data_IF_119241548134
#
_entry.id   IF_119241548134
#
_cell.length_a   1.000
_cell.length_b   1.000
_cell.length_c   1.000
_cell.angle_alpha   90.00
_cell.angle_beta   90.00
_cell.angle_gamma   90.00
#
_symmetry.space_group_name_H-M   'P 1'
#
loop_
_entity.id
_entity.type
_entity.pdbx_description
1 polymer ?
#
# COMPACT_ATOMS: atom_id res chain seq x y z
N UNK A 1 33.61 44.28 -43.95
CA UNK A 1 33.60 44.16 -42.07
C UNK A 1 32.45 44.25 -41.93
N UNK A 2 32.10 45.52 -42.21
CA UNK A 2 30.78 46.01 -41.10
C UNK A 2 29.51 45.48 -41.74
N UNK A 3 29.41 44.59 -42.61
CA UNK A 3 27.74 43.79 -42.87
C UNK A 3 28.49 42.11 -42.33
N UNK A 4 29.41 41.78 -42.33
CA UNK A 4 29.54 40.11 -41.71
C UNK A 4 28.97 40.12 -40.05
N UNK A 5 29.26 41.60 -39.70
CA UNK A 5 28.99 41.64 -37.87
C UNK A 5 27.99 41.97 -37.35
N UNK A 6 27.19 42.18 -38.34
CA UNK A 6 25.43 41.98 -38.40
C UNK A 6 24.81 41.01 -38.66
N UNK A 7 25.22 40.36 -39.83
CA UNK A 7 24.64 39.21 -39.89
C UNK A 7 24.96 37.93 -38.76
N UNK A 8 25.87 38.18 -38.58
CA UNK A 8 26.51 37.50 -36.91
C UNK A 8 25.29 37.91 -35.70
N UNK A 9 25.26 39.34 -35.55
CA UNK A 9 24.42 39.66 -35.06
C UNK A 9 22.73 38.65 -34.45
N UNK A 10 22.38 39.43 -35.91
CA UNK A 10 21.16 38.19 -36.25
C UNK A 10 20.38 36.84 -36.43
N UNK A 11 21.85 36.10 -36.59
CA UNK A 11 22.20 34.86 -36.54
C UNK A 11 21.68 33.97 -35.23
N UNK A 12 22.48 35.03 -34.07
CA UNK A 12 22.55 34.72 -32.61
C UNK A 12 20.87 35.30 -31.75
N UNK A 13 20.81 36.13 -32.59
CA UNK A 13 19.13 36.69 -31.71
C UNK A 13 18.33 35.14 -32.49
N UNK A 14 18.73 34.95 -33.73
CA UNK A 14 17.42 33.90 -34.18
C UNK A 14 17.89 32.76 -33.58
N UNK A 15 18.64 32.37 -33.29
CA UNK A 15 19.35 31.05 -32.46
C UNK A 15 18.61 31.10 -31.04
N UNK A 16 18.87 32.21 -30.43
CA UNK A 16 18.17 32.33 -28.87
C UNK A 16 16.54 32.29 -28.88
N UNK A 17 16.36 32.82 -29.79
CA UNK A 17 14.98 32.64 -30.07
C UNK A 17 14.19 31.43 -29.85
N UNK A 18 14.77 30.56 -31.08
CA UNK A 18 14.82 29.47 -31.04
C UNK A 18 15.01 28.20 -30.21
N UNK A 19 15.52 28.81 -29.48
CA UNK A 19 15.95 27.79 -28.28
C UNK A 19 15.23 28.43 -27.04
N UNK A 20 14.87 29.69 -26.72
CA UNK A 20 13.76 29.59 -26.13
C UNK A 20 12.57 29.51 -26.14
N UNK A 21 11.92 29.40 -27.52
CA UNK A 21 10.36 29.03 -28.23
C UNK A 21 10.66 27.32 -28.13
N UNK A 22 11.95 26.59 -28.02
CA UNK A 22 12.12 25.23 -28.18
C UNK A 22 12.38 24.98 -26.49
N UNK A 23 12.73 25.93 -25.85
CA UNK A 23 12.43 25.78 -23.91
C UNK A 23 11.09 25.97 -23.58
N UNK A 24 9.91 26.91 -24.04
CA UNK A 24 9.18 27.32 -23.78
C UNK A 24 8.03 25.86 -24.36
N UNK A 25 8.27 25.53 -25.63
CA UNK A 25 7.15 24.26 -25.99
C UNK A 25 7.42 23.06 -25.52
N UNK A 26 8.85 22.68 -24.63
CA UNK A 26 9.26 21.51 -23.82
C UNK A 26 8.28 21.80 -22.49
N UNK A 27 8.46 22.80 -21.88
CA UNK A 27 7.48 23.02 -20.72
C UNK A 27 6.06 22.91 -20.97
N UNK A 28 5.89 23.45 -21.84
CA UNK A 28 4.27 23.28 -22.46
C UNK A 28 3.65 21.71 -22.64
N UNK A 29 4.55 20.71 -22.78
CA UNK A 29 4.44 19.30 -23.11
C UNK A 29 4.98 18.36 -21.87
N UNK A 30 5.47 18.73 -20.88
CA UNK A 30 5.83 18.14 -19.63
C UNK A 30 4.17 17.78 -19.30
N UNK A 31 3.52 16.76 -19.07
CA UNK A 31 2.50 15.99 -19.15
C UNK A 31 2.21 15.93 -17.65
N UNK A 32 1.11 16.73 -17.18
CA UNK A 32 0.67 16.94 -15.90
C UNK A 32 0.51 15.53 -15.27
N UNK A 33 1.49 15.09 -15.17
CA UNK A 33 1.59 13.54 -14.16
C UNK A 33 -0.01 14.34 -13.08
N UNK A 34 -1.06 13.17 -13.40
CA UNK A 34 -2.20 13.02 -12.49
C UNK A 34 -1.65 12.42 -10.92
N UNK A 35 -1.32 13.58 -10.06
CA UNK A 35 -1.06 14.01 -8.80
C UNK A 35 -2.75 13.46 -8.22
N UNK A 36 -2.14 12.17 -7.60
CA UNK A 36 -3.31 12.27 -6.08
C UNK A 36 -3.01 13.19 -5.67
N UNK A 37 -4.17 13.74 -5.28
CA UNK A 37 -4.16 15.44 -4.72
C UNK A 37 -3.69 14.99 -3.23
N UNK A 38 -2.73 15.54 -3.19
CA UNK A 38 -1.83 15.87 -2.14
C UNK A 38 -2.61 17.18 -0.86
N UNK A 39 -3.03 16.50 0.36
CA UNK A 39 -3.70 17.66 1.06
C UNK A 39 -3.00 18.98 0.82
N UNK A 40 -3.03 20.27 1.63
CA UNK A 40 -2.75 21.51 2.58
C UNK A 40 -1.62 20.88 3.17
N UNK A 41 -0.91 21.02 3.75
CA UNK A 41 0.72 20.83 4.49
C UNK A 41 -0.24 21.58 5.97
N UNK A 42 -0.25 20.44 6.98
CA UNK A 42 -1.07 20.93 8.14
C UNK A 42 -0.67 22.04 8.46
N UNK A 43 -1.64 22.64 9.50
CA UNK A 43 -1.79 24.11 10.07
C UNK A 43 -1.58 23.83 11.32
N UNK A 44 -1.55 22.49 12.17
CA UNK A 44 -1.39 21.84 13.44
C UNK A 44 -2.86 22.29 14.25
N UNK A 45 -3.72 22.59 13.11
CA UNK A 45 -5.09 22.48 14.19
C UNK A 45 -6.41 21.46 14.04
N UNK A 46 -7.22 20.98 14.34
CA UNK A 46 -8.09 19.55 13.93
C UNK A 46 -9.47 20.50 13.83
N UNK A 47 -10.35 19.63 12.37
CA UNK A 47 -10.92 20.18 12.12
C UNK A 47 -12.52 19.75 12.58
N UNK A 48 -13.47 20.84 12.33
CA UNK A 48 -14.98 20.61 13.29
C UNK A 48 -15.69 19.02 12.95
N UNK A 49 -14.93 18.36 12.21
CA UNK A 49 -15.58 16.99 11.70
C UNK A 49 -14.88 16.48 10.69
N UNK A 50 -15.73 15.06 10.06
CA UNK A 50 -15.11 14.47 8.49
C UNK A 50 -15.55 15.12 7.79
N UNK A 51 -14.83 14.97 6.41
CA UNK A 51 -15.42 15.26 5.17
C UNK A 51 -16.74 14.50 4.64
N UNK A 52 -17.18 13.76 5.23
CA UNK A 52 -18.94 12.91 5.18
C UNK A 52 -18.58 11.82 5.95
N UNK A 53 -19.56 10.86 5.44
CA UNK A 53 -20.10 9.68 5.61
C UNK A 53 -20.61 9.50 7.36
N UNK A 54 -21.30 8.53 7.36
CA UNK A 54 -22.04 7.60 8.44
C UNK A 54 -21.37 7.04 9.75
N UNK A 55 -19.80 6.67 9.17
CA UNK A 55 -18.98 5.75 9.59
C UNK A 55 -19.52 3.75 9.35
N UNK A 56 -20.58 4.10 8.68
CA UNK A 56 -21.07 2.75 8.16
C UNK A 56 -20.13 1.83 7.21
N UNK A 57 -20.34 0.88 7.31
CA UNK A 57 -19.28 0.12 6.20
C UNK A 57 -19.51 0.63 4.94
N UNK A 58 -20.69 0.90 4.35
CA UNK A 58 -21.15 1.18 2.89
C UNK A 58 -20.62 2.85 2.62
N UNK A 59 -20.19 3.52 3.99
CA UNK A 59 -20.35 5.21 3.87
C UNK A 59 -19.86 5.24 5.08
N UNK A 60 -18.60 4.90 5.16
CA UNK A 60 -17.23 5.53 5.98
C UNK A 60 -17.10 6.70 6.57
N UNK A 61 -16.39 7.40 7.71
CA UNK A 61 -16.11 8.89 7.89
C UNK A 61 -14.77 9.03 6.50
N UNK A 62 -15.17 10.10 6.35
CA UNK A 62 -14.14 10.51 5.51
C UNK A 62 -13.63 11.62 5.83
N UNK A 63 -12.09 11.02 5.64
CA UNK A 63 -10.62 12.00 5.44
C UNK A 63 -9.82 12.07 4.84
N UNK A 64 -9.69 13.38 4.67
CA UNK A 64 -9.38 14.08 3.64
C UNK A 64 -7.98 15.38 3.52
N UNK A 65 -8.64 15.52 5.01
CA UNK A 65 -7.04 16.96 5.15
C UNK A 65 -6.72 16.49 6.60
N UNK A 66 -5.16 17.15 6.32
CA UNK A 66 -4.14 16.34 7.70
C UNK A 66 -5.22 17.14 9.05
N UNK A 67 -5.65 18.27 8.91
CA UNK A 67 -6.83 18.68 10.20
C UNK A 67 -7.78 17.30 10.60
N UNK A 68 -8.26 16.69 9.21
CA UNK A 68 -9.17 15.79 9.88
C UNK A 68 -8.69 14.81 10.69
N UNK A 69 -7.88 14.06 10.54
CA UNK A 69 -7.14 13.18 10.66
C UNK A 69 -6.57 14.11 12.01
N UNK A 70 -6.37 14.62 12.18
CA UNK A 70 -6.07 15.36 13.76
C UNK A 70 -7.35 15.61 14.73
N UNK A 71 -8.59 15.63 13.99
CA UNK A 71 -9.87 15.71 14.30
C UNK A 71 -10.13 14.02 14.82
N UNK A 72 -10.20 13.05 14.18
CA UNK A 72 -10.23 11.89 14.86
C UNK A 72 -9.06 11.95 15.46
N UNK A 73 -8.26 12.04 15.63
CA UNK A 73 -6.95 11.02 16.89
C UNK A 73 -7.18 12.13 17.89
N UNK A 74 -7.47 13.41 18.07
CA UNK A 74 -8.15 13.92 19.04
C UNK A 74 -9.72 13.43 19.35
N UNK A 75 -10.53 12.74 18.88
CA UNK A 75 -11.98 12.11 19.24
C UNK A 75 -11.70 10.79 19.93
N UNK A 76 -10.33 9.93 19.60
CA UNK A 76 -10.41 8.58 19.97
C UNK A 76 -9.66 8.59 21.25
N UNK A 77 -8.67 9.84 21.69
CA UNK A 77 -8.05 10.28 22.76
C UNK A 77 -9.09 10.81 24.12
N UNK A 78 -9.86 11.23 23.21
CA UNK A 78 -11.41 11.92 24.21
C UNK A 78 -11.96 10.70 24.58
N UNK A 79 -11.71 9.41 24.10
CA UNK A 79 -12.37 8.24 24.45
C UNK A 79 -14.23 8.03 23.57
N UNK A 80 -13.88 8.23 22.26
CA UNK A 80 -14.88 7.29 21.32
C UNK A 80 -14.33 6.66 20.65
N UNK A 81 -14.17 5.18 20.80
CA UNK A 81 -13.78 4.53 20.46
C UNK A 81 -14.36 4.24 18.77
N UNK A 82 -15.22 4.57 17.99
CA UNK A 82 -15.44 3.89 16.79
C UNK A 82 -16.18 2.23 16.86
N UNK A 83 -16.40 1.62 17.80
CA UNK A 83 -16.94 0.39 17.85
C UNK A 83 -17.73 0.34 16.72
N UNK A 84 -17.59 -0.69 15.65
CA UNK A 84 -17.91 -1.60 14.69
C UNK A 84 -18.16 -0.15 13.75
N UNK A 85 -17.38 1.21 13.51
CA UNK A 85 -17.28 2.40 12.90
C UNK A 85 -15.97 2.08 11.34
N UNK A 86 -16.38 2.53 10.43
CA UNK A 86 -15.82 2.77 9.25
C UNK A 86 -14.30 4.27 9.01
N UNK A 87 -13.56 4.37 8.33
CA UNK A 87 -12.81 4.98 8.52
C UNK A 87 -12.45 5.11 7.17
N UNK A 88 -12.21 6.06 6.52
CA UNK A 88 -11.29 5.93 4.74
C UNK A 88 -10.49 7.71 5.03
N UNK A 89 -9.08 6.87 4.26
CA UNK A 89 -8.55 8.18 3.25
C UNK A 89 -9.21 8.49 2.20
N UNK A 90 -9.40 9.72 2.02
CA UNK A 90 -9.95 10.00 0.29
C UNK A 90 -8.70 10.33 -0.93
N UNK A 91 -7.64 10.51 -0.07
CA UNK A 91 -6.09 11.31 -1.00
C UNK A 91 -4.96 11.24 0.42
N UNK A 92 -4.01 11.44 -0.53
CA UNK A 92 -2.85 11.82 0.03
C UNK A 92 -2.91 12.48 1.10
N UNK A 93 -2.21 12.50 2.86
CA UNK A 93 -2.31 13.68 3.75
C UNK A 93 -1.18 13.85 4.07
N UNK A 94 -0.92 15.56 4.10
CA UNK A 94 0.64 16.09 4.37
C UNK A 94 0.56 16.65 5.99
N UNK A 95 1.53 15.73 6.79
CA UNK A 95 1.28 16.58 7.96
C UNK A 95 2.62 17.59 8.43
N UNK A 96 3.44 17.47 7.48
CA UNK A 96 4.41 18.43 7.36
C UNK A 96 5.63 18.20 6.16
N UNK A 97 6.23 19.22 5.91
CA UNK A 97 7.00 19.03 4.84
C UNK A 97 7.67 17.84 4.53
N UNK A 98 8.60 17.27 3.73
CA UNK A 98 9.55 16.07 3.43
C UNK A 98 10.54 16.93 2.43
N UNK A 99 11.66 16.57 2.58
CA UNK A 99 13.31 16.43 1.71
C UNK A 99 12.43 16.23 0.16
N UNK A 100 12.90 16.83 -0.94
CA UNK A 100 13.13 16.31 -2.10
C UNK A 100 13.30 14.74 -2.02
N UNK A 101 13.94 13.64 -1.26
CA UNK A 101 14.49 12.21 -1.33
C UNK A 101 12.80 11.90 -0.48
N UNK A 102 12.19 12.05 -0.38
CA UNK A 102 10.81 11.71 0.31
C UNK A 102 11.55 10.77 2.15
N UNK A 103 12.69 11.92 2.62
CA UNK A 103 13.42 11.93 4.22
C UNK A 103 12.58 12.65 4.76
N UNK A 104 12.23 12.58 6.07
CA UNK A 104 11.74 13.47 7.24
C UNK A 104 13.26 14.19 7.72
N UNK A 105 12.98 15.50 7.68
CA UNK A 105 14.06 16.25 8.48
C UNK A 105 13.94 16.44 9.92
N UNK A 106 13.98 15.39 11.12
CA UNK A 106 13.94 15.85 12.28
C UNK A 106 14.63 16.92 12.57
N UNK A 107 15.22 17.21 12.20
CA UNK A 107 15.91 19.07 12.41
C UNK A 107 14.83 20.65 12.11
N UNK A 108 14.09 20.20 11.41
CA UNK A 108 13.48 21.51 10.48
C UNK A 108 12.35 21.79 11.87
N UNK A 109 12.62 23.02 12.30
CA UNK A 109 12.05 24.16 12.95
C UNK A 109 10.79 24.10 13.02
N UNK A 110 10.03 24.10 11.90
CA UNK A 110 8.05 24.28 11.16
C UNK A 110 7.79 23.10 11.51
N UNK A 111 8.29 21.69 11.65
CA UNK A 111 8.02 20.40 12.50
C UNK A 111 6.94 20.73 13.04
N UNK A 112 5.83 19.89 12.72
CA UNK A 112 4.42 19.68 13.92
C UNK A 112 4.21 18.26 14.11
N UNK A 113 4.72 18.29 16.04
CA UNK A 113 4.17 17.15 16.89
C UNK A 113 3.04 16.20 16.42
N UNK A 114 2.41 15.29 16.00
CA UNK A 114 1.13 14.86 15.86
C UNK A 114 0.49 13.74 17.00
N UNK A 115 -0.30 13.81 17.47
CA UNK A 115 -0.74 12.89 18.47
C UNK A 115 -1.09 11.73 18.16
N UNK A 116 -0.41 10.56 18.98
CA UNK A 116 -0.74 9.11 18.26
C UNK A 116 -2.32 9.19 18.54
N UNK A 117 -3.16 7.94 17.61
CA UNK A 117 -4.65 7.79 17.54
C UNK A 117 -4.45 6.62 18.68
N UNK A 118 -4.92 7.13 20.01
CA UNK A 118 -5.23 6.19 20.88
C UNK A 118 -4.07 6.67 21.61
N UNK A 119 -3.42 7.04 22.31
CA UNK A 119 -1.85 7.53 22.88
C UNK A 119 -1.95 7.49 24.66
N UNK A 120 -2.67 6.92 24.92
CA UNK A 120 -2.73 6.50 26.27
C UNK A 120 -3.47 4.93 26.58
N UNK A 121 -2.99 4.32 27.91
CA UNK A 121 -3.30 3.03 28.08
C UNK A 121 -4.89 3.16 29.12
N UNK A 122 -5.53 2.16 28.84
CA UNK A 122 -6.71 2.45 29.11
C UNK A 122 -8.14 2.33 28.08
N UNK A 123 -9.35 2.91 28.07
CA UNK A 123 -10.70 2.78 27.52
C UNK A 123 -10.58 4.14 26.02
N UNK A 124 -9.06 4.11 25.53
CA UNK A 124 -8.73 5.08 24.37
C UNK A 124 -8.21 3.94 23.14
N UNK A 125 -8.67 3.06 23.18
CA UNK A 125 -8.74 2.25 22.25
C UNK A 125 -9.26 2.86 21.05
N UNK A 126 -8.38 2.52 19.81
CA UNK A 126 -9.37 2.54 18.42
C UNK A 126 -9.81 1.41 18.29
N UNK A 127 -11.26 1.09 18.20
CA UNK A 127 -12.28 -0.39 17.75
C UNK A 127 -12.85 0.25 16.54
N UNK A 128 -12.39 0.54 15.92
CA UNK A 128 -13.10 0.89 14.40
C UNK A 128 -12.27 0.21 12.85
N UNK A 129 -12.68 0.55 11.91
CA UNK A 129 -11.73 0.03 10.64
C UNK A 129 -11.14 1.40 9.92
N UNK A 130 -9.82 1.07 10.30
CA UNK A 130 -9.62 2.56 9.61
C UNK A 130 -8.75 1.87 7.85
N UNK A 131 -9.60 2.38 7.20
CA UNK A 131 -9.32 1.60 5.78
C UNK A 131 -8.15 3.23 4.89
N UNK A 132 -7.09 3.07 4.68
CA UNK A 132 -6.17 4.02 4.20
C UNK A 132 -6.07 4.16 2.61
N UNK A 133 -6.62 3.38 2.22
CA UNK A 133 -7.55 2.99 0.88
C UNK A 133 -6.41 3.37 -0.02
N UNK A 134 -4.92 2.94 -0.05
CA UNK A 134 -3.72 2.57 -0.92
C UNK A 134 -2.92 4.47 -0.51
N UNK A 135 -3.72 4.99 0.31
CA UNK A 135 -3.31 6.47 0.46
C UNK A 135 -2.04 6.83 1.29
N UNK A 136 -1.26 7.26 0.93
CA UNK A 136 0.19 7.83 2.13
C UNK A 136 -0.55 8.88 3.69
N UNK A 137 0.36 8.94 4.07
CA UNK A 137 0.29 10.17 5.75
C UNK A 137 1.86 10.29 5.55
N UNK A 138 2.14 11.52 5.03
CA UNK A 138 3.22 12.15 5.12
C UNK A 138 3.88 13.18 5.70
N UNK A 139 4.95 13.08 6.49
CA UNK A 139 5.87 13.49 7.17
C UNK A 139 4.74 13.54 8.82
N UNK A 140 4.68 12.72 8.95
CA UNK A 140 4.25 11.95 10.45
C UNK A 140 5.34 12.36 11.63
N UNK A 141 5.04 12.95 12.43
CA UNK A 141 6.55 13.33 13.32
C UNK A 141 5.72 13.05 14.55
N UNK A 142 6.18 12.43 15.55
CA UNK A 142 5.79 12.09 16.92
C UNK A 142 7.06 12.01 17.87
N UNK A 143 6.56 12.80 18.59
CA UNK A 143 8.30 12.60 19.85
C UNK A 143 8.20 12.89 21.08
N UNK A 144 7.81 11.13 21.90
CA UNK A 144 7.43 11.48 22.96
C UNK A 144 8.47 10.14 23.87
N UNK A 145 9.48 10.46 23.81
CA UNK A 145 10.94 9.43 24.70
C UNK A 145 10.36 8.90 25.82
N UNK A 146 9.38 9.53 26.67
CA UNK A 146 9.24 9.28 27.93
C UNK A 146 7.86 8.22 28.25
N UNK A 147 6.93 7.99 26.82
CA UNK A 147 5.76 7.81 26.89
C UNK A 147 5.32 6.42 26.28
N UNK A 148 4.98 5.64 26.14
CA UNK A 148 4.46 4.29 26.01
C UNK A 148 3.08 4.55 24.46
N UNK A 149 3.33 3.25 23.82
CA UNK A 149 2.29 3.69 22.71
C UNK A 149 1.98 4.29 22.15
N UNK A 150 3.39 4.55 20.74
CA UNK A 150 3.49 4.94 19.89
C UNK A 150 3.79 5.45 18.49
N UNK A 151 2.98 5.74 17.64
CA UNK A 151 2.60 5.18 16.20
C UNK A 151 1.78 6.44 15.23
N UNK A 152 1.23 5.94 14.42
CA UNK A 152 0.44 6.40 13.15
C UNK A 152 -1.37 6.19 14.71
N UNK A 153 -1.27 4.86 15.23
CA UNK A 153 -2.23 4.88 16.13
C UNK A 153 -0.93 3.97 17.14
N UNK A 154 -1.33 4.84 18.57
CA UNK A 154 -0.80 4.55 19.80
C UNK A 154 -1.64 2.61 20.55
N UNK A 155 -2.50 2.62 20.25
CA UNK A 155 -3.45 1.67 20.78
C UNK A 155 -4.83 1.74 19.89
N UNK A 156 -4.80 -0.26 19.35
CA UNK A 156 -6.21 -0.80 18.55
C UNK A 156 -6.11 -1.42 19.30
N UNK A 157 -7.83 -1.79 19.30
CA UNK A 157 -8.29 -2.86 20.15
C UNK A 157 -9.73 -3.64 19.39
N UNK A 158 -9.20 -4.82 18.75
CA UNK A 158 -10.57 -5.79 18.58
C UNK A 158 -11.38 -5.51 19.62
N UNK A 159 -12.94 -5.58 18.40
CA UNK A 159 -13.96 -5.25 19.40
C UNK A 159 -14.95 -6.61 18.06
N UNK A 160 -15.38 -7.80 18.94
CA UNK A 160 -15.82 -8.79 17.58
C UNK A 160 -15.79 -8.98 16.82
N UNK A 161 -14.28 -8.91 16.90
CA UNK A 161 -13.79 -9.46 15.60
C UNK A 161 -13.27 -8.17 14.49
N UNK A 162 -13.69 -6.92 15.15
CA UNK A 162 -13.37 -5.96 14.46
C UNK A 162 -12.43 -4.89 15.13
N UNK A 163 -11.18 -4.13 14.45
CA UNK A 163 -10.54 -3.33 14.98
C UNK A 163 -9.23 -3.21 14.07
N UNK A 164 -9.41 -2.93 12.92
CA UNK A 164 -8.41 -3.48 11.59
C UNK A 164 -8.08 -2.14 11.38
N UNK A 165 -6.44 -1.97 10.90
CA UNK A 165 -5.83 -0.94 9.99
C UNK A 165 -5.18 -1.51 9.10
N UNK A 166 -5.78 -1.18 7.69
CA UNK A 166 -5.60 -1.42 6.32
C UNK A 166 -5.07 -0.46 5.08
N UNK A 167 -4.23 -0.99 4.73
CA UNK A 167 -4.01 -0.38 3.05
C UNK A 167 -3.51 1.05 3.20
N UNK A 168 -2.31 1.62 3.98
CA UNK A 168 -2.01 3.02 4.34
C UNK A 168 -0.38 2.63 4.35
N UNK A 169 0.62 3.96 3.61
CA UNK A 169 1.87 3.81 3.74
C UNK A 169 2.22 5.68 4.54
N UNK A 170 2.85 5.24 5.65
CA UNK A 170 3.28 6.17 6.35
C UNK A 170 5.21 6.42 6.60
N UNK A 171 4.93 8.33 6.28
CA UNK A 171 6.34 8.54 5.98
C UNK A 171 6.67 9.40 7.53
N UNK A 172 7.60 9.49 8.01
CA UNK A 172 8.08 10.08 8.97
C UNK A 172 9.04 9.78 9.95
N UNK A 173 8.80 10.31 11.40
CA UNK A 173 9.57 9.59 12.18
C UNK A 173 8.67 9.36 13.84
N UNK A 174 8.76 7.95 14.23
CA UNK A 174 8.17 8.12 15.70
C UNK A 174 9.18 7.78 16.62
N UNK A 175 8.81 8.32 17.75
CA UNK A 175 9.69 7.72 19.02
C UNK A 175 8.73 7.82 20.13
N UNK A 176 9.29 6.59 20.50
CA UNK A 176 8.30 6.79 21.74
C UNK A 176 9.43 5.52 22.81
N UNK A 177 8.76 5.48 23.86
CA UNK A 177 9.24 4.61 24.99
C UNK A 177 9.02 2.98 24.79
N UNK A 178 7.73 2.85 25.48
CA UNK A 178 7.78 1.26 25.08
C UNK A 178 6.22 1.13 24.36
N UNK A 179 6.46 -0.09 23.47
CA UNK A 179 5.49 -0.57 22.47
C UNK A 179 5.18 0.75 21.19
N UNK A 180 6.21 0.81 20.34
CA UNK A 180 6.42 1.92 19.82
C UNK A 180 6.67 1.22 18.07
N UNK A 181 5.77 1.29 17.31
CA UNK A 181 5.65 1.06 16.00
C UNK A 181 5.67 1.96 14.62
N UNK A 182 5.74 2.53 13.60
CA UNK A 182 5.76 3.38 12.92
C UNK A 182 4.01 3.34 12.25
N UNK A 183 3.46 2.01 12.11
CA UNK A 183 2.07 2.40 12.17
C UNK A 183 1.07 2.03 13.01
N UNK A 184 1.29 0.62 14.28
CA UNK A 184 0.75 0.81 15.48
C UNK A 184 1.56 0.38 16.54
N UNK A 185 1.72 0.79 17.90
CA UNK A 185 2.48 0.90 19.18
C UNK A 185 1.88 -0.17 19.55
N UNK A 186 0.49 -0.59 19.86
CA UNK A 186 -0.22 -1.58 21.05
C UNK A 186 -1.29 -2.42 19.62
N UNK A 187 -1.58 -3.56 19.27
CA UNK A 187 -2.80 -3.75 18.72
C UNK A 187 -3.16 -5.69 19.20
N UNK A 188 -4.49 -5.35 19.49
CA UNK A 188 -5.09 -6.85 19.59
C UNK A 188 -6.08 -7.13 18.17
N UNK A 189 -6.18 -6.09 17.00
CA UNK A 189 -6.38 -6.56 15.61
C UNK A 189 -6.14 -6.77 14.52
N UNK A 190 -6.16 -6.21 13.64
CA UNK A 190 -5.45 -6.67 12.18
C UNK A 190 -4.86 -5.55 11.94
N UNK A 191 -3.70 -5.80 11.52
CA UNK A 191 -2.69 -4.64 10.74
C UNK A 191 -1.93 -5.11 9.38
N UNK A 192 -2.29 -4.75 8.40
CA UNK A 192 -2.60 -5.45 7.01
C UNK A 192 -2.53 -4.23 5.80
N UNK A 193 -1.55 -5.15 4.59
CA UNK A 193 -1.23 -4.18 4.07
C UNK A 193 -0.83 -2.25 4.06
N UNK A 194 -0.08 -2.51 5.02
CA UNK A 194 0.79 -1.11 5.60
C UNK A 194 2.43 -1.31 5.49
N UNK A 195 2.69 -0.12 4.93
CA UNK A 195 4.09 0.10 4.81
C UNK A 195 4.45 1.36 5.64
N UNK A 196 5.17 1.03 6.11
CA UNK A 196 6.38 1.73 6.88
C UNK A 196 7.54 2.48 6.39
N UNK A 197 7.71 3.52 5.90
CA UNK A 197 8.81 4.20 5.80
C UNK A 197 8.97 5.13 6.96
N UNK A 198 8.85 5.48 8.30
CA UNK A 198 8.83 6.50 9.29
C UNK A 198 10.70 5.34 10.11
N UNK A 199 11.12 6.31 10.52
CA UNK A 199 12.30 5.92 11.42
C UNK A 199 11.68 5.96 12.65
N UNK A 200 11.49 4.29 13.60
CA UNK A 200 10.92 4.35 14.78
C UNK A 200 12.24 4.25 15.37
N UNK A 201 11.69 5.02 16.85
CA UNK A 201 13.17 5.23 17.81
C UNK A 201 12.54 4.40 18.97
N UNK A 202 12.84 3.52 19.92
CA UNK A 202 11.52 3.41 21.21
C UNK A 202 13.01 2.22 22.14
N UNK A 203 12.48 1.90 23.06
CA UNK A 203 13.38 1.73 24.56
C UNK A 203 12.82 0.14 23.97
N UNK A 204 11.67 -0.53 24.51
CA UNK A 204 11.14 -1.73 25.11
C UNK A 204 9.94 -2.14 23.60
N UNK A 205 10.24 -3.28 22.70
CA UNK A 205 9.22 -3.33 21.77
C UNK A 205 8.53 -2.90 20.86
N UNK A 206 10.03 -2.58 20.29
CA UNK A 206 10.06 -1.74 18.54
C UNK A 206 9.97 -2.26 17.49
N UNK A 207 9.24 -1.97 16.79
CA UNK A 207 8.83 -2.69 15.25
C UNK A 207 8.56 -1.56 14.63
N UNK A 208 8.66 -1.93 13.03
CA UNK A 208 8.51 -0.92 11.78
C UNK A 208 7.38 -0.93 11.68
N UNK A 209 6.54 -1.95 11.82
CA UNK A 209 5.03 -1.70 11.28
C UNK A 209 4.45 -1.62 13.02
N UNK A 210 4.90 -2.84 14.04
CA UNK A 210 3.91 -2.82 15.46
C UNK A 210 4.48 -2.87 16.49
N UNK A 211 4.85 -2.09 17.64
CA UNK A 211 5.39 -2.71 18.67
C UNK A 211 5.04 -3.63 19.34
N UNK A 212 4.33 -4.19 19.85
CA UNK A 212 3.58 -4.99 20.23
C UNK A 212 1.83 -5.71 19.66
N UNK A 213 1.73 -6.84 19.02
CA UNK A 213 1.06 -7.34 18.93
C UNK A 213 0.40 -8.56 19.67
N UNK A 214 -0.77 -8.34 20.12
CA UNK A 214 -1.84 -9.51 21.15
C UNK A 214 -3.25 -10.13 20.93
N UNK A 215 -2.94 -11.12 21.59
CA UNK A 215 -4.32 -11.75 21.42
C UNK A 215 -4.71 -11.86 20.43
N UNK A 216 -4.86 -13.04 19.47
CA UNK A 216 -5.39 -12.81 18.13
C UNK A 216 -5.27 -11.87 17.41
N UNK A 217 -4.26 -11.21 17.12
CA UNK A 217 -4.13 -10.17 16.36
C UNK A 217 -3.59 -10.76 14.92
N UNK A 218 -3.56 -9.93 13.75
CA UNK A 218 -2.30 -10.44 12.86
C UNK A 218 -1.75 -9.06 11.98
N UNK A 219 -0.59 -9.59 11.91
CA UNK A 219 0.35 -8.99 10.88
C UNK A 219 0.86 -9.06 9.57
N UNK A 220 -0.15 -9.18 8.48
CA UNK A 220 0.04 -9.35 7.38
C UNK A 220 0.12 -8.62 6.57
N UNK A 221 1.15 -9.09 5.06
CA UNK A 221 1.24 -8.34 3.88
C UNK A 221 1.96 -6.83 4.29
N UNK A 222 2.92 -6.88 5.37
CA UNK A 222 3.08 -5.71 5.73
C UNK A 222 5.04 -5.27 5.14
N UNK A 223 5.14 -3.88 4.64
CA UNK A 223 6.72 -3.55 4.28
C UNK A 223 7.03 -2.60 5.43
N UNK A 224 8.26 -3.16 6.22
CA UNK A 224 8.95 -2.09 6.29
C UNK A 224 10.87 -1.53 5.86
N UNK A 225 10.40 -0.42 5.30
CA UNK A 225 11.49 0.43 4.69
C UNK A 225 11.97 1.23 5.44
N UNK A 226 11.34 1.70 7.21
CA UNK A 226 12.01 2.39 7.63
C UNK A 226 13.01 2.16 8.52
N UNK A 227 13.82 2.67 8.84
CA UNK A 227 14.91 2.31 10.79
C UNK A 227 14.38 2.07 11.57
N UNK A 228 14.33 1.27 12.12
CA UNK A 228 13.92 0.51 13.77
C UNK A 228 14.92 0.79 14.90
N UNK A 229 15.35 1.44 15.50
CA UNK A 229 16.31 1.62 16.90
C UNK A 229 15.54 1.30 17.99
N UNK A 230 16.00 0.73 18.72
CA UNK A 230 15.59 0.04 20.06
C UNK A 230 16.57 -0.54 20.40
N UNK A 231 16.07 -1.04 22.18
CA UNK A 231 16.83 -1.56 22.59
C UNK A 231 16.48 -2.40 23.41
N UNK A 232 15.37 -3.19 23.69
CA UNK A 232 15.14 -4.30 23.67
C UNK A 232 13.77 -5.00 22.93
N UNK A 233 13.84 -6.11 22.58
CA UNK A 233 12.86 -6.79 21.57
C UNK A 233 12.43 -5.89 20.63
N UNK A 234 13.15 -5.77 19.20
CA UNK A 234 13.30 -4.71 18.12
C UNK A 234 13.42 -5.92 17.31
N UNK A 235 12.06 -5.68 16.24
CA UNK A 235 11.92 -5.99 15.10
C UNK A 235 11.61 -5.35 13.88
N UNK A 236 11.67 -5.62 12.76
CA UNK A 236 12.01 -4.96 11.38
C UNK A 236 10.36 -4.67 11.02
N UNK A 237 9.65 -5.93 11.35
CA UNK A 237 8.15 -5.90 11.66
C UNK A 237 7.45 -5.82 12.61
N UNK A 238 7.95 -6.54 13.68
CA UNK A 238 7.40 -6.66 14.91
C UNK A 238 8.31 -6.67 16.40
N UNK A 239 7.94 -5.79 17.09
CA UNK A 239 8.93 -5.56 18.06
C UNK A 239 9.43 -7.16 19.66
N UNK A 240 7.68 -7.72 19.46
CA UNK A 240 6.88 -8.68 20.23
C UNK A 240 5.75 -8.88 19.71
N UNK A 241 5.62 -10.47 19.03
CA UNK A 241 4.39 -10.66 19.22
C UNK A 241 3.94 -11.83 20.24
N UNK A 242 3.16 -11.85 21.00
CA UNK A 242 2.95 -12.25 22.23
C UNK A 242 1.50 -13.29 22.24
N UNK A 243 1.59 -14.42 22.91
CA UNK A 243 0.12 -15.44 22.77
C UNK A 243 -0.11 -16.29 21.88
N UNK A 244 -1.49 -17.37 22.21
CA UNK A 244 -1.40 -17.91 21.59
C UNK A 244 -2.16 -17.57 20.10
N UNK A 245 -2.66 -18.03 19.07
CA UNK A 245 -3.31 -17.66 17.88
C UNK A 245 -3.34 -16.48 16.96
N UNK A 246 -1.76 -16.12 16.96
CA UNK A 246 -1.87 -14.39 16.54
C UNK A 246 -1.16 -15.21 15.02
N UNK A 247 -1.81 -14.20 13.84
CA UNK A 247 -0.86 -14.52 12.56
C UNK A 247 0.08 -13.88 12.04
N UNK A 248 1.10 -13.90 11.52
CA UNK A 248 1.89 -13.17 11.09
C UNK A 248 2.70 -13.76 10.10
N UNK A 249 2.11 -12.82 8.57
CA UNK A 249 2.80 -13.44 7.21
C UNK A 249 2.61 -12.48 5.97
N UNK A 250 3.59 -13.35 4.88
CA UNK A 250 3.54 -12.29 4.03
C UNK A 250 4.21 -11.10 4.09
N UNK A 251 5.27 -11.22 5.35
CA UNK A 251 5.65 -10.04 5.76
C UNK A 251 7.26 -9.45 5.10
N UNK A 252 7.67 -7.83 4.64
CA UNK A 252 8.89 -8.07 4.49
C UNK A 252 9.29 -6.85 4.87
N UNK A 253 10.78 -7.02 5.48
CA UNK A 253 11.70 -6.14 6.15
C UNK A 253 12.87 -5.63 5.57
N UNK A 254 12.93 -4.24 4.58
CA UNK A 254 14.08 -4.12 3.98
C UNK A 254 14.89 -3.20 5.26
N UNK A 255 14.10 -2.12 6.22
CA UNK A 255 14.73 -1.28 7.13
C UNK A 255 16.24 -1.77 7.82
N UNK A 256 16.86 -1.25 8.15
CA UNK A 256 17.71 -1.54 9.29
C UNK A 256 17.16 -1.50 10.51
N UNK A 257 17.57 -2.35 11.45
CA UNK A 257 17.05 -2.77 12.90
C UNK A 257 18.16 -2.73 13.65
N UNK A 258 18.17 -1.72 14.79
CA UNK A 258 19.46 -1.97 15.65
C UNK A 258 18.83 -2.20 17.08
N UNK A 259 19.44 -2.77 18.14
CA UNK A 259 19.18 -3.09 19.38
C UNK A 259 20.03 -4.01 20.15
N UNK A 260 20.01 -4.10 21.50
CA UNK A 260 20.80 -5.08 22.81
C UNK A 260 20.33 -5.90 22.29
N UNK A 261 19.23 -6.01 23.06
CA UNK A 261 18.64 -7.84 23.56
C UNK A 261 17.73 -8.09 22.52
N UNK A 262 17.47 -9.07 21.80
CA UNK A 262 16.23 -9.83 21.00
C UNK A 262 15.82 -9.12 19.90
N UNK A 263 16.94 -8.74 18.90
CA UNK A 263 17.18 -7.90 17.93
C UNK A 263 16.53 -9.46 16.14
N UNK A 264 15.84 -9.11 15.99
CA UNK A 264 14.96 -9.54 14.69
C UNK A 264 15.11 -8.85 13.41
N UNK A 265 15.02 -9.45 12.22
CA UNK A 265 14.79 -8.43 11.52
C UNK A 265 13.39 -8.37 11.04
N UNK A 266 12.59 -9.53 11.17
CA UNK A 266 11.03 -9.80 11.40
C UNK A 266 10.42 -9.17 12.53
N UNK A 267 10.79 -10.03 13.83
CA UNK A 267 10.17 -9.64 14.67
C UNK A 267 11.75 -10.05 16.03
N UNK A 268 11.41 -9.29 16.96
CA UNK A 268 12.55 -8.65 18.22
C UNK A 268 12.36 -10.32 19.35
N UNK A 269 11.14 -11.00 19.45
CA UNK A 269 10.72 -11.55 20.22
C UNK A 269 9.18 -12.32 19.59
N UNK A 270 9.29 -13.43 19.19
CA UNK A 270 8.57 -14.59 19.13
C UNK A 270 7.77 -15.75 19.97
N UNK A 271 6.49 -15.72 20.20
CA UNK A 271 6.07 -17.04 21.07
C UNK A 271 5.59 -17.88 20.47
N UNK A 272 5.85 -19.43 21.00
CA UNK A 272 5.56 -20.44 20.05
C UNK A 272 3.74 -21.38 20.11
N UNK A 273 3.22 -20.16 20.16
CA UNK A 273 1.38 -20.50 20.06
C UNK A 273 1.22 -19.60 18.96
N UNK A 274 1.87 -18.91 18.04
CA UNK A 274 1.67 -18.00 16.73
C UNK A 274 1.84 -19.06 15.42
N UNK A 275 1.05 -18.17 14.73
CA UNK A 275 1.15 -18.89 13.32
C UNK A 275 1.99 -17.81 12.45
N UNK A 276 2.97 -18.16 11.84
CA UNK A 276 4.01 -17.76 11.04
C UNK A 276 4.25 -18.31 9.47
N UNK A 277 4.33 -17.50 8.72
CA UNK A 277 4.34 -18.36 7.37
C UNK A 277 4.97 -16.79 6.74
N UNK A 278 5.91 -17.17 5.50
CA UNK A 278 6.47 -16.29 4.00
C UNK A 278 6.66 -14.97 4.77
N UNK A 279 7.38 -14.97 5.82
CA UNK A 279 7.93 -13.82 6.43
C UNK A 279 9.26 -13.33 6.34
N UNK A 280 10.19 -12.20 5.82
CA UNK A 280 11.29 -12.14 4.77
C UNK A 280 11.89 -10.49 4.83
N UNK A 281 13.24 -11.14 5.17
CA UNK A 281 14.28 -9.68 5.51
C UNK A 281 15.75 -9.89 5.18
N UNK A 282 16.08 -8.70 4.95
CA UNK A 282 17.75 -8.22 4.76
C UNK A 282 18.39 -7.67 5.60
N UNK A 283 17.74 -8.21 7.22
CA UNK A 283 18.41 -7.93 7.92
C UNK A 283 19.01 -9.09 8.86
N UNK A 284 19.95 -9.14 9.25
CA UNK A 284 20.30 -10.37 10.17
C UNK A 284 19.85 -10.03 11.92
N UNK A 285 19.65 -10.57 13.05
CA UNK A 285 19.33 -12.02 12.90
C UNK A 285 17.97 -12.51 12.14
N UNK A 286 17.39 -12.74 10.98
CA UNK A 286 16.02 -12.53 10.70
C UNK A 286 15.15 -12.77 12.09
N UNK A 287 15.17 -13.20 12.65
CA UNK A 287 14.27 -13.48 13.74
C UNK A 287 14.73 -13.62 15.29
N UNK A 288 14.49 -12.63 16.00
CA UNK A 288 15.12 -12.58 17.59
C UNK A 288 15.24 -13.70 18.27
N UNK A 289 14.56 -13.39 19.88
CA UNK A 289 14.76 -14.21 20.45
C UNK A 289 13.21 -15.29 20.69
N UNK A 290 13.14 -16.66 20.43
CA UNK A 290 12.34 -17.20 20.59
C UNK A 290 11.45 -17.64 22.25
N UNK A 291 10.53 -17.05 22.79
CA UNK A 291 9.78 -17.67 23.60
C UNK A 291 8.75 -19.51 23.38
N UNK A 292 9.70 -20.81 23.63
CA UNK A 292 8.70 -21.56 24.11
C UNK A 292 9.62 -22.84 23.13
N UNK A 293 9.08 -24.15 23.00
CA UNK A 293 9.63 -24.68 22.60
C UNK A 293 9.23 -25.65 21.55
N UNK A 294 9.44 -25.04 20.56
CA UNK A 294 8.67 -26.11 18.57
C UNK A 294 9.05 -25.18 17.66
N UNK A 295 9.19 -25.58 16.36
CA UNK A 295 9.99 -25.28 15.50
C UNK A 295 9.55 -24.24 14.67
N UNK A 296 10.49 -23.37 14.46
CA UNK A 296 10.20 -21.84 13.72
C UNK A 296 11.00 -21.93 12.60
N UNK A 297 10.77 -23.08 11.82
CA UNK A 297 11.08 -23.65 10.29
C UNK A 297 10.17 -22.65 9.31
N UNK A 298 9.78 -22.05 9.66
CA UNK A 298 8.52 -20.62 8.89
C UNK A 298 8.91 -19.06 9.59
N UNK A 299 9.34 -18.98 10.76
CA UNK A 299 9.14 -17.80 11.14
C UNK A 299 9.88 -16.30 10.78
N UNK A 300 10.52 -16.50 9.52
CA UNK A 300 10.91 -15.28 9.04
C UNK A 300 12.63 -15.49 8.27
N UNK A 301 12.94 -15.31 6.85
CA UNK A 301 13.68 -16.13 6.22
C UNK A 301 14.50 -14.53 5.95
N UNK A 302 15.77 -15.16 6.68
CA UNK A 302 16.86 -14.20 5.46
C UNK A 302 17.31 -14.37 4.22
N UNK A 303 16.83 -13.06 3.27
CA UNK A 303 17.35 -13.63 2.29
C UNK A 303 18.70 -12.52 1.94
N UNK A 304 19.80 -12.48 2.41
CA UNK A 304 20.54 -11.68 2.06
C UNK A 304 20.33 -9.68 1.99
N UNK A 305 21.52 -9.05 2.14
CA UNK A 305 21.58 -8.18 2.02
C UNK A 305 21.32 -7.14 0.71
N UNK A 306 21.46 -7.59 0.16
CA UNK A 306 20.82 -7.11 -1.78
C UNK A 306 20.71 -8.09 -2.80
N UNK A 307 19.20 -9.07 -2.43
CA UNK A 307 19.30 -9.71 -3.48
C UNK A 307 19.20 -8.92 -4.78
N UNK A 308 19.10 -10.18 -5.65
CA UNK A 308 19.11 -10.34 -7.35
C UNK A 308 17.50 -9.84 -7.73
N UNK A 309 17.51 -9.33 -8.90
CA UNK A 309 16.13 -9.34 -9.51
C UNK A 309 15.29 -10.97 -9.69
N UNK A 310 16.22 -11.96 -9.50
CA UNK A 310 15.62 -13.21 -9.75
C UNK A 310 15.07 -14.18 -8.55
N UNK A 311 16.00 -13.35 -7.07
CA UNK A 311 15.76 -13.55 -6.40
C UNK A 311 14.29 -12.80 -5.57
N UNK A 312 14.20 -11.75 -5.91
CA UNK A 312 13.15 -10.87 -5.69
C UNK A 312 11.98 -11.26 -6.48
N UNK A 313 11.83 -12.14 -7.59
CA UNK A 313 10.31 -12.39 -8.04
C UNK A 313 9.91 -14.15 -7.61
N UNK A 314 10.90 -14.79 -6.87
CA UNK A 314 10.63 -16.39 -6.13
C UNK A 314 10.38 -15.45 -4.72
N UNK A 315 10.78 -14.43 -4.04
CA UNK A 315 9.79 -14.15 -2.87
C UNK A 315 8.88 -13.17 -3.38
N UNK A 316 8.36 -12.83 -3.98
CA UNK A 316 7.48 -12.50 -4.61
C UNK A 316 6.08 -12.73 -4.79
N UNK A 317 6.65 -14.03 -5.48
CA UNK A 317 5.63 -15.47 -5.59
C UNK A 317 5.46 -16.02 -4.27
N UNK A 318 6.68 -16.10 -3.28
CA UNK A 318 6.01 -16.44 -2.20
C UNK A 318 5.09 -15.88 -1.16
N UNK A 319 5.81 -14.50 -0.99
CA UNK A 319 4.75 -13.58 -0.45
C UNK A 319 3.18 -13.21 -0.69
N UNK A 320 2.99 -14.09 -1.92
CA UNK A 320 1.86 -13.96 -2.42
C UNK A 320 1.14 -15.67 -2.42
N UNK A 321 1.85 -16.20 -1.38
CA UNK A 321 1.15 -17.64 -1.57
C UNK A 321 0.81 -18.24 -2.63
N UNK A 322 1.64 -19.49 -3.02
CA UNK A 322 1.81 -20.14 -4.18
C UNK A 322 0.78 -21.19 -3.52
N UNK A 323 0.81 -21.44 -1.98
CA UNK A 323 -0.33 -22.87 -1.38
C UNK A 323 -1.68 -22.39 -1.20
N UNK A 324 -2.94 -22.95 -1.72
CA UNK A 324 -3.76 -22.51 -2.04
C UNK A 324 -4.60 -22.47 -0.55
N UNK A 325 -4.27 -22.71 0.25
CA UNK A 325 -4.26 -23.01 1.39
C UNK A 325 -4.64 -21.40 2.93
N UNK A 326 -3.62 -21.27 2.06
CA UNK A 326 -3.87 -19.33 2.88
C UNK A 326 -3.82 -18.35 2.29
N UNK A 327 -4.27 -18.15 1.04
CA UNK A 327 -4.74 -16.86 0.26
C UNK A 327 -5.67 -16.21 0.46
N UNK A 328 -6.81 -16.75 1.43
CA UNK A 328 -7.74 -15.93 1.36
C UNK A 328 -7.67 -14.60 1.69
N UNK A 329 -6.70 -13.45 1.49
CA UNK A 329 -6.24 -12.20 1.47
C UNK A 329 -6.33 -12.42 -0.17
N UNK A 330 -6.57 -12.68 -0.66
CA UNK A 330 -6.14 -12.02 -2.27
C UNK A 330 -5.11 -12.66 -3.16
N UNK A 331 -4.94 -12.64 -4.44
CA UNK A 331 -4.03 -13.12 -5.02
C UNK A 331 -3.15 -11.33 -5.54
N UNK A 332 -2.00 -10.88 -5.81
CA UNK A 332 -1.26 -10.15 -6.47
C UNK A 332 -0.97 -9.51 -5.25
N UNK A 333 -0.82 -9.83 -4.13
CA UNK A 333 -0.87 -8.23 -2.93
C UNK A 333 0.35 -7.77 -3.45
N UNK A 334 1.77 -8.35 -3.91
CA UNK A 334 2.90 -7.78 -3.85
C UNK A 334 2.95 -7.60 -5.42
N UNK A 335 3.25 -6.23 -6.11
CA UNK A 335 2.94 -6.76 -7.54
C UNK A 335 4.10 -6.05 -8.09
N UNK A 336 5.06 -5.32 -8.09
CA UNK A 336 6.08 -4.90 -8.68
C UNK A 336 7.56 -4.88 -8.02
N UNK A 337 8.43 -4.96 -8.53
CA UNK A 337 9.90 -4.56 -7.85
C UNK A 337 10.34 -3.09 -8.39
N UNK A 338 9.85 -1.79 -7.59
CA UNK A 338 10.31 -0.62 -7.88
C UNK A 338 11.62 -0.30 -7.11
N UNK A 339 12.05 0.34 -8.19
CA UNK A 339 14.16 0.63 -7.43
C UNK A 339 15.03 -0.64 -6.81
N UNK A 340 14.11 -1.68 -7.19
CA UNK A 340 15.04 -2.81 -6.57
C UNK A 340 14.12 -3.26 -5.62
N UNK A 341 12.88 -3.55 -4.80
CA UNK A 341 12.34 -3.63 -3.66
C UNK A 341 10.78 -4.05 -4.22
N UNK A 342 10.45 -5.06 -3.58
CA UNK A 342 9.01 -5.33 -3.90
C UNK A 342 8.05 -4.21 -2.90
N UNK A 343 6.94 -4.18 -3.78
CA UNK A 343 5.72 -3.31 -3.14
C UNK A 343 4.98 -3.74 -3.47
N UNK A 344 3.53 -3.26 -2.17
CA UNK A 344 2.37 -3.85 -2.05
C UNK A 344 1.84 -2.62 -2.91
N UNK A 345 0.54 -3.66 -3.62
CA UNK A 345 -0.10 -2.94 -5.03
C UNK A 345 -0.54 -2.07 -4.21
N UNK A 346 -1.22 -0.75 -5.01
CA UNK A 346 -2.18 0.63 -4.49
C UNK A 346 -3.66 -0.55 -4.76
N UNK A 347 -4.18 -0.77 -3.66
CA UNK A 347 -5.77 -0.99 -4.21
C UNK A 347 -6.63 0.58 -3.96
N UNK A 348 -7.08 0.36 -5.01
CA UNK A 348 -8.57 1.40 -5.33
C UNK A 348 -9.80 0.53 -4.65
N UNK A 349 -10.65 1.49 -3.87
CA UNK A 349 -11.66 0.50 -3.53
C UNK A 349 -12.21 -0.11 -4.52
N UNK A 350 -12.36 -1.70 -4.82
CA UNK A 350 -13.04 -2.03 -5.66
C UNK A 350 -14.84 -2.55 -4.83
N UNK A 351 -15.49 -2.30 -6.01
CA UNK A 351 -16.73 -2.89 -5.57
C UNK A 351 -16.87 -4.62 -5.17
N UNK A 352 -17.57 -4.35 -4.11
CA UNK A 352 -17.80 -6.22 -3.16
C UNK A 352 -18.92 -6.46 -3.80
N UNK A 353 -18.41 -7.84 -4.39
CA UNK A 353 -19.38 -9.26 -4.74
C UNK A 353 -19.83 -10.07 -3.69
N UNK A 354 -20.94 -10.25 -3.20
CA UNK A 354 -21.06 -11.39 -2.36
C UNK A 354 -20.09 -12.43 -2.26
N UNK A 355 -19.74 -12.62 -1.11
CA UNK A 355 -18.42 -14.29 -1.54
C UNK A 355 -17.00 -14.45 -1.16
N UNK A 356 -16.61 -13.11 -0.99
CA UNK A 356 -15.21 -12.62 -0.13
C UNK A 356 -13.85 -12.93 -1.30
N UNK A 357 -13.81 -12.74 -2.52
CA UNK A 357 -12.49 -13.10 -3.17
C UNK A 357 -12.20 -11.49 -4.25
N UNK A 358 -11.11 -11.00 -4.03
CA UNK A 358 -10.80 -9.91 -4.82
C UNK A 358 -10.01 -9.66 -5.74
N UNK A 359 -10.00 -8.78 -6.72
CA UNK A 359 -9.30 -8.78 -7.97
C UNK A 359 -9.31 -7.53 -8.39
N UNK A 360 -7.85 -7.57 -8.73
CA UNK A 360 -7.07 -5.90 -9.20
C UNK A 360 -6.84 -5.33 -10.35
N UNK A 361 -6.99 -4.08 -10.04
CA UNK A 361 -7.06 -2.38 -11.17
C UNK A 361 -5.22 -2.06 -11.20
N UNK A 362 -5.07 -1.18 -12.61
CA UNK A 362 -3.90 -0.69 -12.45
C UNK A 362 -4.21 1.18 -12.95
N UNK A 363 -3.40 1.70 -12.56
CA UNK A 363 -3.60 3.38 -13.16
C UNK A 363 -2.44 3.35 -14.89
N UNK A 364 -2.95 3.99 -15.73
CA UNK A 364 -2.65 4.42 -16.86
C UNK A 364 -1.64 6.21 -17.01
N UNK A 365 -0.16 6.09 -16.96
CA UNK A 365 -0.18 7.32 -17.84
C UNK A 365 -0.18 7.97 -18.76
N UNK A 366 0.14 9.78 -19.12
CA UNK A 366 -0.47 10.40 -19.65
C UNK A 366 -0.02 10.25 -21.04
N UNK A 367 0.45 9.71 -21.62
CA UNK A 367 0.60 9.99 -23.23
C UNK A 367 -0.40 9.64 -24.27
N UNK A 368 -1.68 9.03 -23.27
CA UNK A 368 -2.75 8.63 -24.91
C UNK A 368 -4.00 9.72 -24.58
N UNK A 369 -4.86 9.89 -25.81
CA UNK A 369 -5.74 10.87 -26.57
C UNK A 369 -7.18 10.54 -26.32
N UNK A 370 -7.45 10.71 -25.23
CA UNK A 370 -9.39 10.29 -25.29
C UNK A 370 -10.75 9.69 -26.05
N UNK A 371 -11.28 9.24 -25.56
CA UNK A 371 -12.33 9.84 -25.05
C UNK A 371 -12.81 9.23 -23.79
N UNK A 372 -12.76 9.94 -22.11
CA UNK A 372 -13.67 9.85 -20.87
C UNK A 372 -14.63 10.93 -20.96
N UNK A 373 -16.18 10.38 -20.97
CA UNK A 373 -17.06 11.79 -20.56
C UNK A 373 -17.29 11.61 -18.77
N UNK A 374 -17.66 12.64 -18.98
CA UNK A 374 -18.16 13.58 -17.78
C UNK A 374 -19.17 12.81 -16.73
N UNK A 375 -19.26 11.72 -17.37
CA UNK A 375 -20.06 10.41 -16.12
C UNK A 375 -19.30 9.01 -15.80
N UNK A 376 -17.73 9.24 -16.30
CA UNK A 376 -17.01 7.75 -16.47
C UNK A 376 -16.66 7.02 -14.69
N UNK A 377 -17.44 6.21 -14.42
CA UNK A 377 -17.02 5.62 -13.02
C UNK A 377 -16.33 4.89 -13.08
N UNK A 378 -15.19 4.16 -13.06
CA UNK A 378 -14.44 2.80 -12.71
C UNK A 378 -14.68 2.04 -11.82
N UNK A 379 -15.03 1.03 -12.20
CA UNK A 379 -15.68 -0.16 -11.08
C UNK A 379 -15.17 -1.40 -11.20
N UNK A 380 -13.87 -2.09 -12.08
CA UNK A 380 -13.06 -3.51 -11.68
C UNK A 380 -12.52 -3.22 -12.80
N UNK A 381 -10.87 -4.13 -12.25
CA UNK A 381 -10.46 -4.16 -13.63
C UNK A 381 -9.88 -5.60 -12.87
N UNK A 382 -9.26 -6.56 -14.30
CA UNK A 382 -8.96 -7.91 -13.73
C UNK A 382 -7.66 -8.71 -14.57
N UNK A 383 -6.57 -8.97 -13.61
CA UNK A 383 -5.50 -9.70 -14.55
C UNK A 383 -5.92 -11.01 -14.94
N UNK A 384 -5.87 -11.41 -16.29
CA UNK A 384 -6.47 -12.94 -17.22
C UNK A 384 -5.57 -13.80 -17.35
N UNK A 385 -5.10 -15.17 -16.84
CA UNK A 385 -4.68 -15.72 -16.75
C UNK A 385 -5.51 -17.10 -17.10
N UNK A 386 -4.98 -17.65 -18.40
CA UNK A 386 -5.86 -19.16 -18.92
C UNK A 386 -4.56 -19.91 -19.21
N UNK A 387 -5.07 -21.40 -18.83
CA UNK A 387 -4.45 -22.40 -19.64
C UNK A 387 -4.76 -22.55 -20.94
N UNK A 388 -4.49 -22.21 -22.35
CA UNK A 388 -4.79 -22.54 -23.43
C UNK A 388 -3.68 -23.62 -24.24
N UNK A 389 -4.37 -24.76 -25.05
CA UNK A 389 -3.26 -25.80 -25.69
C UNK A 389 -2.08 -24.53 -26.94
N UNK A 390 -1.14 -24.95 -27.10
CA UNK A 390 -0.19 -24.43 -28.03
C UNK A 390 -1.20 -24.39 -29.76
N UNK A 391 -1.16 -23.12 -30.16
CA UNK A 391 -1.88 -23.17 -31.17
C UNK A 391 -3.36 -22.81 -30.84
N UNK A 392 -3.49 -22.23 -29.44
CA UNK A 392 -4.75 -21.84 -29.24
C UNK A 392 -5.05 -20.17 -29.90
N UNK A 393 -5.73 -19.60 -30.73
CA UNK A 393 -6.13 -18.11 -30.64
C UNK A 393 -6.56 -17.21 -29.97
N UNK A 394 -5.61 -16.54 -29.37
CA UNK A 394 -5.95 -15.99 -27.94
C UNK A 394 -7.20 -14.85 -28.22
N UNK A 395 -7.09 -14.04 -29.11
CA UNK A 395 -8.50 -13.58 -29.11
C UNK A 395 -9.37 -13.58 -29.28
N UNK A 396 -9.73 -14.72 -29.62
CA UNK A 396 -11.16 -15.47 -29.22
C UNK A 396 -11.38 -15.99 -28.07
N UNK A 397 -10.86 -16.25 -27.00
CA UNK A 397 -10.94 -16.40 -25.71
C UNK A 397 -12.32 -15.28 -25.37
N UNK A 398 -12.71 -15.72 -24.01
CA UNK A 398 -13.74 -14.77 -23.27
C UNK A 398 -13.50 -15.00 -22.16
N UNK A 399 -13.58 -13.72 -21.20
CA UNK A 399 -13.52 -14.00 -20.10
C UNK A 399 -14.96 -13.77 -19.15
N UNK A 400 -15.30 -14.67 -18.65
CA UNK A 400 -16.60 -15.02 -17.91
C UNK A 400 -17.05 -14.62 -16.77
N UNK A 401 -17.66 -13.65 -16.30
CA UNK A 401 -17.86 -13.03 -14.74
C UNK A 401 -18.62 -14.06 -14.17
N UNK A 402 -18.34 -14.47 -13.08
CA UNK A 402 -19.27 -15.62 -12.36
C UNK A 402 -18.70 -15.38 -10.80
N UNK A 403 -19.86 -15.80 -9.99
CA UNK A 403 -19.80 -16.31 -8.61
C UNK A 403 -20.07 -17.34 -7.88
N UNK A 404 -18.86 -18.23 -7.81
CA UNK A 404 -19.06 -19.52 -7.31
C UNK A 404 -18.66 -19.93 -8.80
N UNK A 405 -19.89 -20.80 -9.41
CA UNK A 405 -20.20 -22.03 -9.99
C UNK A 405 -21.26 -21.03 -11.24
N UNK A 406 -21.91 -19.96 -10.37
CA UNK A 406 -23.00 -18.72 -11.00
C UNK A 406 -22.64 -17.74 -11.92
N UNK A 407 -23.26 -17.27 -12.96
CA UNK A 407 -22.70 -16.38 -14.35
C UNK A 407 -23.41 -15.24 -13.33
N UNK A 408 -22.69 -13.73 -13.38
CA UNK A 408 -23.20 -13.01 -12.76
C UNK A 408 -23.17 -12.00 -13.84
N UNK A 409 -23.85 -11.24 -14.14
CA UNK A 409 -24.71 -10.07 -14.74
C UNK A 409 -24.08 -9.01 -14.35
N UNK A 410 -23.00 -7.73 -15.30
CA UNK A 410 -22.55 -6.60 -15.43
C UNK A 410 -23.25 -5.70 -15.69
N UNK A 411 -23.79 -4.91 -15.07
CA UNK A 411 -24.65 -3.45 -15.33
C UNK A 411 -24.00 -2.69 -16.37
N UNK A 412 -24.85 -2.04 -17.58
CA UNK A 412 -24.04 -1.18 -17.88
C UNK A 412 -23.97 -0.14 -17.93
N UNK A 413 -23.01 0.98 -18.33
CA UNK A 413 -22.16 1.78 -18.27
C UNK A 413 -20.85 1.97 -16.90
N UNK A 414 -20.65 0.06 -17.05
CA UNK A 414 -19.19 -0.64 -16.39
C UNK A 414 -18.51 -0.30 -17.14
N UNK A 415 -17.18 -0.14 -16.97
CA UNK A 415 -16.05 -0.30 -17.81
C UNK A 415 -14.95 -1.24 -17.07
N UNK A 416 -14.79 -2.43 -17.93
CA UNK A 416 -13.72 -3.52 -17.46
C UNK A 416 -12.35 -3.14 -18.33
N UNK A 417 -11.41 -3.50 -17.33
CA UNK A 417 -10.10 -3.28 -17.53
C UNK A 417 -9.66 -4.24 -17.28
N UNK A 418 -8.28 -4.59 -18.15
CA UNK A 418 -7.99 -5.71 -18.61
C UNK A 418 -5.65 -5.58 -18.69
N UNK A 419 -5.39 -6.69 -17.82
CA UNK A 419 -3.69 -6.16 -18.04
C UNK A 419 -3.57 -8.05 -18.83
N UNK A 420 -3.07 -7.68 -19.81
CA UNK A 420 -2.40 -8.74 -21.06
C UNK A 420 -1.21 -8.21 -21.42
N UNK A 421 -0.34 -9.47 -21.25
CA UNK A 421 1.47 -9.06 -21.77
C UNK A 421 1.87 -7.52 -20.79
N UNK A 422 1.92 -7.34 -19.95
CA UNK A 422 2.34 -5.91 -19.68
C UNK A 422 1.36 -4.74 -20.68
N UNK A 423 0.31 -5.11 -21.31
CA UNK A 423 -0.72 -3.87 -21.97
C UNK A 423 -1.69 -3.99 -21.36
N UNK A 424 -2.31 -2.94 -20.86
CA UNK A 424 -3.55 -2.24 -20.43
C UNK A 424 -4.73 -2.03 -21.86
N UNK A 425 -5.59 -3.09 -21.56
CA UNK A 425 -6.98 -2.49 -22.52
C UNK A 425 -8.24 -2.65 -21.60
N UNK A 426 -9.38 -2.08 -22.65
CA UNK A 426 -10.73 -1.78 -21.50
C UNK A 426 -11.97 -2.21 -22.56
N UNK A 427 -12.91 -2.37 -22.20
CA UNK A 427 -14.12 -2.47 -22.39
C UNK A 427 -15.27 -1.65 -21.68
N UNK A 428 -15.74 -0.59 -22.43
CA UNK A 428 -16.89 0.02 -21.86
C UNK A 428 -18.84 -0.86 -22.42
N UNK A 429 -19.47 -1.02 -21.36
CA UNK A 429 -20.18 -2.13 -21.42
C UNK A 429 -21.61 -1.12 -21.43
N UNK A 430 -22.20 -0.96 -23.11
CA UNK A 430 -23.11 -0.12 -23.39
C UNK A 430 -24.93 -0.81 -22.27
N UNK A 431 -24.81 -2.41 -22.61
CA UNK A 431 -25.64 -2.68 -21.89
C UNK A 431 -25.29 -3.93 -20.81
N UNK A 432 -26.13 -4.15 -19.79
CA UNK A 432 -26.27 -5.01 -18.90
C UNK A 432 -25.51 -6.32 -19.88
N UNK A 433 -24.13 -6.80 -19.16
CA UNK A 433 -23.89 -8.03 -19.57
C UNK A 433 -24.17 -9.54 -18.66
N UNK A 434 -24.68 -10.42 -19.24
CA UNK A 434 -25.24 -11.77 -18.64
C UNK A 434 -23.74 -12.39 -18.75
N UNK A 435 -23.03 -12.73 -18.79
CA UNK A 435 -22.08 -13.95 -19.34
C UNK A 435 -20.56 -13.56 -19.63
N UNK A 436 -19.57 -13.42 -20.80
CA UNK A 436 -18.73 -13.24 -21.05
C UNK A 436 -18.42 -12.27 -21.97
N UNK A 437 -17.18 -11.42 -22.19
CA UNK A 437 -16.73 -10.64 -23.23
C UNK A 437 -15.00 -11.60 -23.29
N UNK A 438 -15.54 -11.27 -25.07
CA UNK A 438 -14.25 -11.99 -26.06
C UNK A 438 -13.37 -11.38 -25.88
N UNK A 439 -11.91 -11.64 -25.80
CA UNK A 439 -10.17 -10.64 -25.41
C UNK A 439 -10.85 -9.76 -27.09
N UNK A 440 -10.55 -10.13 -27.81
CA UNK A 440 -10.74 -9.09 -29.30
C UNK A 440 -11.75 -7.95 -28.97
N UNK A 441 -12.58 -7.96 -27.97
CA UNK A 441 -13.84 -6.61 -27.89
C UNK A 441 -13.31 -5.62 -26.96
N UNK A 442 -11.95 -6.35 -26.51
CA UNK A 442 -10.75 -5.41 -25.23
C UNK A 442 -10.11 -4.08 -27.02
N UNK A 443 -10.25 -2.70 -25.96
CA UNK A 443 -9.47 -2.06 -27.04
C UNK A 443 -8.07 -1.87 -26.16
N UNK A 444 -7.26 -1.64 -26.79
CA UNK A 444 -5.84 -1.15 -26.06
C UNK A 444 -6.41 -0.17 -25.56
N UNK A 445 -5.67 0.24 -24.32
CA UNK A 445 -5.72 1.39 -23.55
C UNK A 445 -4.63 2.75 -24.25
N UNK A 446 -5.44 3.94 -24.66
CA UNK A 446 -4.67 4.89 -25.53
C UNK A 446 -4.52 4.66 -26.92
N UNK A 447 -5.38 4.15 -27.49
CA UNK A 447 -5.77 3.82 -28.67
C UNK A 447 -7.68 3.77 -28.82
N UNK A 448 -8.12 4.25 -29.70
CA UNK A 448 -9.83 4.32 -30.39
C UNK A 448 -10.20 3.07 -30.62
N UNK A 449 -9.36 2.25 -31.22
CA UNK A 449 -9.64 1.00 -32.47
C UNK A 449 -8.99 -0.02 -32.50
N UNK A 450 -7.78 0.23 -31.85
CA UNK A 450 -6.37 -1.37 -31.57
C UNK A 450 -7.15 -2.20 -30.66
N UNK A 451 -8.06 -3.54 -31.08
CA UNK A 451 -8.38 -4.35 -30.25
C UNK A 451 -7.27 -4.97 -29.81
N UNK A 452 -7.55 -6.45 -28.82
CA UNK A 452 -6.42 -7.15 -28.25
C UNK A 452 -5.98 -8.21 -29.49
N UNK A 453 -4.51 -8.66 -29.63
CA UNK A 453 -3.94 -8.63 -31.17
C UNK A 453 -4.58 -9.98 -31.42
N UNK A 454 -4.65 -10.89 -32.27
CA UNK A 454 -4.65 -11.63 -32.78
C UNK A 454 -3.19 -12.78 -32.93
N UNK A 455 -3.39 -13.71 -31.62
CA UNK A 455 -1.59 -14.34 -31.48
C UNK A 455 -2.09 -15.42 -30.54
N UNK A 456 -1.40 -16.71 -31.09
CA UNK A 456 -1.72 -17.51 -30.71
C UNK A 456 -0.80 -18.00 -29.91
N UNK A 457 -1.30 -18.80 -29.09
CA UNK A 457 -0.49 -19.27 -27.93
C UNK A 457 0.87 -20.33 -27.95
N UNK A 458 2.10 -19.62 -27.36
CA UNK A 458 3.04 -20.78 -28.05
C UNK A 458 3.25 -22.24 -27.70
N UNK A 459 3.95 -22.74 -28.00
CA UNK A 459 4.12 -24.20 -27.30
C UNK A 459 5.18 -23.61 -25.50
N UNK A 460 4.54 -24.34 -24.90
CA UNK A 460 5.31 -23.81 -23.79
C UNK A 460 5.04 -22.31 -22.90
N UNK A 461 4.35 -21.77 -23.59
CA UNK A 461 3.92 -20.81 -22.75
C UNK A 461 3.39 -21.07 -21.50
N UNK A 462 4.00 -21.12 -20.25
CA UNK A 462 3.87 -20.60 -19.46
C UNK A 462 3.85 -19.49 -18.88
N UNK A 463 2.81 -18.76 -18.97
CA UNK A 463 3.00 -17.53 -18.77
C UNK A 463 1.68 -17.19 -17.85
N UNK A 464 1.83 -17.64 -16.41
CA UNK A 464 1.29 -17.88 -15.04
C UNK A 464 1.33 -19.22 -14.74
N UNK A 465 1.72 -19.54 -13.55
CA UNK A 465 1.93 -20.65 -12.74
C UNK A 465 0.78 -20.63 -12.02
N UNK A 466 -0.57 -21.69 -11.47
CA UNK A 466 -1.09 -21.85 -10.66
C UNK A 466 -2.38 -20.89 -9.81
N UNK A 467 -3.28 -21.96 -10.11
CA UNK A 467 -4.55 -21.44 -9.61
C UNK A 467 -4.79 -21.22 -8.13
#
# INVERSE_FOLDING_TARGET
>A
MKNTARENKLIKVFIYMTMLLSALITLLFIPARPLYAISAEWNGTAAGGFAGGSGSQSDPYLISTAEQLAYFSNRVNAGIDYQAQYLKLTQDILLNAMTDNYTFDPADQNKREFTAIGSTSGSKAFKGVFDGNGMKIIGLYINQPTKDYQGLFGITDKHNGIGDINNVSVYGAVTGKDYVGGIAGYTTGSVFRCINYCTVNGVNQVGGIVGLAYNNSSIRNCLNLGVVNGTNNVGGVAGSVDKSNLEMGNNLNIGEVTGTTNVGGVAGVYNSGSDSWNNYTTVEPAIGSIGGNDDIEDGGVFIGTNPTGEEWEEIIDNLNGLEEARNEDGHDIWTDIIGGVPTIGIFLPSAKVAGGKYYTYAVVPETSTLAVTADSAFSVAYRVSYSAAAGTELSTQTIGFKQGSTAVTLPANTTVIMLADGVYYYKNLTEDLAGSITLNQFIKMGTTATTYPSQTAAANAHRCNGL
#
